data_IF_576086528381
#
_entry.id   IF_576086528381
#
_cell.length_a   1.000
_cell.length_b   1.000
_cell.length_c   1.000
_cell.angle_alpha   90.00
_cell.angle_beta   90.00
_cell.angle_gamma   90.00
#
_symmetry.space_group_name_H-M   'P 1'
#
loop_
_entity.id
_entity.type
_entity.pdbx_description
1 polymer ?
#
# COMPACT_ATOMS: atom_id res chain seq x y z
N UNK A 1 -17.28 20.00 -11.25
CA UNK A 1 -15.73 18.84 -11.43
C UNK A 1 -14.45 19.45 -11.07
N UNK A 2 -14.07 20.87 -11.49
CA UNK A 2 -13.18 21.69 -11.89
C UNK A 2 -12.75 21.50 -9.98
N UNK A 3 -13.80 21.75 -9.17
CA UNK A 3 -13.40 22.11 -7.67
C UNK A 3 -12.66 20.57 -7.21
N UNK A 4 -13.03 19.26 -7.09
CA UNK A 4 -12.18 18.34 -7.27
C UNK A 4 -11.21 17.76 -8.13
N UNK A 5 -10.49 18.72 -9.14
CA UNK A 5 -10.06 18.46 -10.02
C UNK A 5 -8.08 17.69 -9.46
N UNK A 6 -8.15 18.18 -8.51
CA UNK A 6 -7.15 18.47 -8.08
C UNK A 6 -7.02 16.74 -7.09
N UNK A 7 -8.07 16.57 -6.56
CA UNK A 7 -8.37 14.62 -5.97
C UNK A 7 -7.91 14.06 -7.16
N UNK A 8 -8.89 13.85 -8.61
CA UNK A 8 -8.68 13.05 -9.10
C UNK A 8 -7.67 13.42 -9.96
N UNK A 9 -6.59 14.46 -10.54
CA UNK A 9 -5.74 13.75 -10.92
C UNK A 9 -4.53 13.75 -9.95
N UNK A 10 -4.85 13.84 -8.64
CA UNK A 10 -3.34 13.16 -7.82
C UNK A 10 -3.85 12.08 -7.71
N UNK A 11 -4.86 11.39 -7.12
CA UNK A 11 -5.27 10.07 -7.55
C UNK A 11 -5.31 9.28 -8.48
N UNK A 12 -5.24 9.75 -9.53
CA UNK A 12 -4.93 9.53 -11.24
C UNK A 12 -3.25 9.26 -11.47
N UNK A 13 -2.50 10.27 -11.19
CA UNK A 13 -1.01 9.90 -11.55
C UNK A 13 -1.02 9.06 -9.78
N UNK A 14 -1.23 8.63 -8.83
CA UNK A 14 -0.55 7.56 -7.96
C UNK A 14 -0.95 6.44 -8.36
N UNK A 15 -1.97 6.32 -8.83
CA UNK A 15 -2.48 4.81 -9.63
C UNK A 15 -1.43 4.58 -10.58
N UNK A 16 -1.44 5.67 -11.60
CA UNK A 16 -0.52 5.31 -13.17
C UNK A 16 0.69 4.76 -12.47
N UNK A 17 0.98 6.01 -11.48
CA UNK A 17 2.72 5.17 -10.85
C UNK A 17 2.48 3.14 -10.71
N UNK A 18 1.49 3.11 -9.68
CA UNK A 18 1.16 2.08 -9.18
C UNK A 18 0.78 0.80 -10.37
N UNK A 19 0.27 1.16 -11.18
CA UNK A 19 0.23 0.00 -12.60
C UNK A 19 1.40 0.32 -13.38
N UNK A 20 2.47 1.45 -13.56
CA UNK A 20 3.60 1.53 -14.52
C UNK A 20 4.63 0.42 -13.37
N UNK A 21 4.35 0.31 -11.69
CA UNK A 21 5.34 -0.43 -11.46
C UNK A 21 5.00 -1.62 -10.91
N UNK A 22 3.90 -1.95 -12.05
CA UNK A 22 3.39 -3.53 -11.85
C UNK A 22 3.04 -4.04 -10.47
N UNK A 23 2.95 -3.01 -9.51
CA UNK A 23 2.00 -3.42 -8.13
C UNK A 23 0.73 -3.63 -8.30
N UNK A 24 0.48 -3.11 -8.93
CA UNK A 24 -1.71 -3.43 -9.26
C UNK A 24 -1.29 -3.98 -10.93
N UNK A 25 -2.09 -4.52 -11.67
CA UNK A 25 -2.81 -4.19 -12.52
C UNK A 25 -3.05 -3.89 -13.41
N UNK A 26 -3.44 -3.03 -14.94
CA UNK A 26 -4.20 -2.07 -15.45
C UNK A 26 -5.45 -2.22 -15.16
N UNK A 27 -6.05 -3.76 -15.41
CA UNK A 27 -7.56 -3.60 -15.67
C UNK A 27 -8.11 -3.22 -14.58
N UNK A 28 -7.34 -3.11 -13.21
CA UNK A 28 -8.03 -3.04 -11.54
C UNK A 28 -7.69 -1.44 -11.82
N UNK A 29 -7.73 -0.82 -13.02
CA UNK A 29 -7.29 0.19 -12.85
C UNK A 29 -8.58 1.43 -13.35
N UNK A 30 -9.28 2.20 -12.67
CA UNK A 30 -10.70 2.65 -13.53
C UNK A 30 -10.15 4.27 -13.10
N UNK A 31 -10.55 5.04 -14.25
CA UNK A 31 -10.99 6.61 -13.87
C UNK A 31 -12.59 6.50 -14.61
N UNK A 32 -13.81 7.25 -13.75
CA UNK A 32 -15.15 7.02 -14.14
C UNK A 32 -14.82 8.22 -15.45
N UNK A 33 -16.09 8.16 -16.31
CA UNK A 33 -16.58 8.99 -16.64
C UNK A 33 -16.99 10.59 -16.12
N UNK A 34 -16.00 11.83 -16.98
CA UNK A 34 -16.00 13.22 -15.54
C UNK A 34 -17.72 13.51 -15.39
N UNK A 35 -18.39 13.27 -16.35
CA UNK A 35 -19.92 13.46 -16.75
C UNK A 35 -20.53 12.50 -16.38
N UNK A 36 -20.72 11.41 -16.48
CA UNK A 36 -21.76 10.44 -15.94
C UNK A 36 -21.33 9.89 -14.55
N UNK A 37 -20.11 9.87 -14.42
CA UNK A 37 -19.40 9.03 -12.93
C UNK A 37 -19.39 7.66 -13.43
N UNK A 38 -19.84 7.02 -12.26
CA UNK A 38 -19.82 5.74 -12.28
C UNK A 38 -21.13 5.14 -12.76
N UNK A 39 -21.23 4.19 -13.52
CA UNK A 39 -22.52 3.14 -13.69
C UNK A 39 -23.13 2.95 -12.37
N UNK A 40 -24.64 2.73 -12.49
CA UNK A 40 -25.65 2.46 -11.17
C UNK A 40 -25.13 3.20 -10.10
N UNK A 41 -24.68 4.45 -9.97
CA UNK A 41 -24.42 5.86 -9.06
C UNK A 41 -26.19 5.90 -8.36
N UNK A 42 -27.00 6.04 -9.16
CA UNK A 42 -27.95 6.62 -8.71
C UNK A 42 -28.97 6.27 -7.47
N UNK A 43 -28.85 4.62 -7.66
CA UNK A 43 -29.54 3.71 -6.73
C UNK A 43 -28.54 3.92 -5.54
N UNK A 44 -27.47 3.97 -5.38
CA UNK A 44 -26.17 3.80 -4.20
C UNK A 44 -26.70 5.70 -3.09
N UNK A 45 -26.62 6.46 -4.28
CA UNK A 45 -26.54 7.92 -3.87
C UNK A 45 -28.08 8.06 -2.85
N UNK A 46 -29.04 7.66 -2.98
CA UNK A 46 -30.01 8.07 -1.93
C UNK A 46 -29.68 7.21 -0.64
N UNK A 47 -28.88 5.99 -0.60
CA UNK A 47 -28.77 5.56 0.94
C UNK A 47 -27.42 6.08 1.24
N UNK A 48 -26.26 6.44 0.35
CA UNK A 48 -25.36 7.43 0.93
C UNK A 48 -25.92 8.66 1.36
N UNK A 49 -26.92 9.40 1.22
CA UNK A 49 -27.68 10.44 1.51
C UNK A 49 -28.23 10.28 2.72
N UNK A 50 -29.11 9.10 2.75
CA UNK A 50 -29.46 8.64 4.28
C UNK A 50 -28.18 8.32 5.67
N UNK A 51 -27.38 7.69 4.53
CA UNK A 51 -26.12 7.35 5.65
C UNK A 51 -26.17 8.61 6.28
N UNK A 52 -25.95 9.77 6.25
CA UNK A 52 -25.55 10.92 6.28
C UNK A 52 -24.41 12.07 5.60
N UNK A 53 -24.00 11.49 4.43
CA UNK A 53 -23.36 12.04 3.19
C UNK A 53 -23.76 13.13 2.94
N UNK A 54 -23.18 14.57 2.75
CA UNK A 54 -23.35 15.35 1.98
C UNK A 54 -23.54 14.80 0.40
N UNK A 55 -24.31 15.99 -0.44
CA UNK A 55 -24.86 15.84 -1.48
C UNK A 55 -23.33 15.96 -2.29
N UNK A 56 -22.65 16.88 -2.04
CA UNK A 56 -21.13 16.86 -3.05
C UNK A 56 -20.46 15.80 -2.58
N UNK A 57 -20.15 15.45 -1.11
CA UNK A 57 -19.62 13.97 -1.36
C UNK A 57 -19.88 13.05 -1.93
N UNK A 58 -21.17 12.64 -2.01
CA UNK A 58 -22.18 11.82 -2.95
C UNK A 58 -21.27 12.25 -4.17
N UNK A 59 -21.58 13.34 -4.91
CA UNK A 59 -21.31 13.66 -6.18
C UNK A 59 -20.11 13.15 -6.76
N UNK A 60 -18.65 13.83 -5.30
CA UNK A 60 -17.65 13.09 -5.58
C UNK A 60 -17.18 12.19 -5.62
N UNK A 61 -17.85 11.32 -5.06
CA UNK A 61 -17.56 9.64 -4.53
C UNK A 61 -17.82 8.82 -6.12
N UNK A 62 -18.75 9.27 -6.85
CA UNK A 62 -19.35 8.90 -8.26
C UNK A 62 -18.28 9.24 -9.14
N UNK A 63 -17.15 9.95 -9.30
CA UNK A 63 -16.23 10.39 -10.22
C UNK A 63 -14.70 10.22 -9.58
N UNK A 64 -14.60 9.33 -8.77
CA UNK A 64 -12.98 9.16 -8.00
C UNK A 64 -12.58 8.01 -8.95
N UNK A 65 -11.52 8.34 -9.34
CA UNK A 65 -10.29 7.38 -9.95
C UNK A 65 -10.16 6.34 -8.53
N UNK A 66 -10.37 4.82 -9.22
CA UNK A 66 -10.82 4.13 -8.07
C UNK A 66 -9.90 2.38 -8.74
N UNK A 67 -9.53 1.48 -7.63
CA UNK A 67 -8.67 0.07 -8.15
C UNK A 67 -10.04 -0.71 -7.71
N UNK A 68 -10.32 -1.67 -8.59
CA UNK A 68 -11.12 -2.63 -8.33
C UNK A 68 -9.88 -3.76 -7.75
N UNK A 69 -10.49 -4.31 -6.56
CA UNK A 69 -10.36 -5.07 -5.35
C UNK A 69 -9.70 -6.73 -5.96
N UNK A 70 -10.61 -7.28 -6.90
CA UNK A 70 -10.86 -8.62 -7.38
C UNK A 70 -10.50 -8.65 -8.89
N UNK A 71 -9.08 -8.94 -9.55
CA UNK A 71 -9.29 -10.11 -10.55
C UNK A 71 -8.56 -10.88 -10.14
N UNK A 72 -9.34 -12.11 -10.12
CA UNK A 72 -9.26 -13.40 -9.84
C UNK A 72 -8.42 -14.14 -11.29
N UNK A 73 -7.79 -14.38 -11.24
CA UNK A 73 -7.44 -15.25 -12.27
C UNK A 73 -8.03 -17.08 -12.23
N UNK A 74 -8.68 -17.36 -12.95
CA UNK A 74 -9.67 -18.20 -12.70
C UNK A 74 -8.82 -19.88 -13.13
N UNK A 75 -7.22 -19.62 -12.98
CA UNK A 75 -6.07 -20.66 -13.48
C UNK A 75 -5.55 -20.62 -12.38
N UNK A 76 -5.09 -19.56 -11.48
CA UNK A 76 -4.44 -19.45 -10.43
C UNK A 76 -4.92 -19.94 -9.22
N UNK A 77 -4.82 -20.81 -8.35
CA UNK A 77 -4.42 -21.66 -7.02
C UNK A 77 -4.55 -21.04 -5.95
N UNK A 78 -4.12 -19.06 -6.42
CA UNK A 78 -3.04 -18.58 -5.46
C UNK A 78 -4.28 -17.42 -5.42
N UNK A 79 -4.91 -16.96 -3.99
CA UNK A 79 -5.28 -15.79 -3.25
C UNK A 79 -3.90 -14.76 -3.90
N UNK A 80 -4.86 -13.70 -4.58
CA UNK A 80 -4.06 -12.46 -4.83
C UNK A 80 -5.07 -11.94 -4.26
N UNK A 81 -4.81 -11.27 -2.90
CA UNK A 81 -5.58 -10.57 -2.50
C UNK A 81 -5.07 -8.90 -2.60
N UNK A 82 -5.55 -7.72 -3.62
CA UNK A 82 -4.95 -6.56 -4.19
C UNK A 82 -4.82 -5.99 -2.16
N UNK A 83 -5.19 -6.44 -1.37
CA UNK A 83 -5.57 -6.47 0.27
C UNK A 83 -4.81 -5.56 1.48
N UNK A 84 -3.58 -5.90 1.24
CA UNK A 84 -2.74 -5.72 2.42
C UNK A 84 -1.74 -4.52 1.71
N UNK A 85 -1.84 -3.49 0.55
CA UNK A 85 -1.22 -2.61 0.36
C UNK A 85 -1.67 -2.00 1.24
N UNK A 86 -1.12 -1.09 2.55
CA UNK A 86 -1.64 -0.38 3.48
C UNK A 86 -2.12 0.85 2.87
N UNK A 87 -1.84 1.11 2.04
CA UNK A 87 -1.61 2.23 1.43
C UNK A 87 -2.97 2.85 0.12
N UNK A 88 -3.48 1.77 -0.74
CA UNK A 88 -4.84 1.53 -1.34
C UNK A 88 -5.53 2.52 -1.05
N UNK A 89 -5.59 4.04 -2.17
CA UNK A 89 -7.49 4.05 -1.11
C UNK A 89 -8.43 3.36 -2.10
N UNK A 90 -8.79 2.41 -1.63
CA UNK A 90 -9.48 1.10 -1.67
C UNK A 90 -10.32 1.08 -0.84
N UNK A 91 -11.58 1.99 -0.31
CA UNK A 91 -13.01 1.88 -0.07
C UNK A 91 -14.06 2.26 -0.56
N UNK A 92 -13.82 2.81 -1.46
CA UNK A 92 -15.50 3.87 -2.08
C UNK A 92 -15.68 3.57 -3.65
N UNK A 93 -14.94 3.41 -4.18
CA UNK A 93 -15.84 3.43 -5.77
C UNK A 93 -15.95 1.71 -6.29
N UNK A 94 -15.35 1.16 -5.57
CA UNK A 94 -15.11 -0.58 -5.93
C UNK A 94 -16.54 -1.14 -5.33
N UNK A 95 -17.15 -0.61 -4.36
CA UNK A 95 -17.96 -1.51 -3.16
C UNK A 95 -19.01 -0.84 -3.32
N UNK A 96 -19.37 0.65 -3.59
CA UNK A 96 -20.45 1.28 -4.22
C UNK A 96 -20.63 0.80 -5.56
N UNK A 97 -20.11 -0.20 -6.99
CA UNK A 97 -20.78 -0.49 -7.70
C UNK A 97 -21.12 -1.76 -7.71
N UNK A 98 -20.74 -2.85 -7.07
CA UNK A 98 -20.60 -4.32 -6.98
C UNK A 98 -21.79 -4.70 -5.79
N UNK A 99 -21.69 -4.40 -5.15
CA UNK A 99 -23.40 -4.07 -4.34
C UNK A 99 -24.48 -4.30 -4.79
N UNK A 100 -25.05 -5.46 -5.15
CA UNK A 100 -26.27 -5.44 -5.90
C UNK A 100 -27.52 -5.24 -5.49
N UNK A 101 -27.19 -5.04 -3.54
CA UNK A 101 -28.43 -4.21 -2.77
C UNK A 101 -27.79 -3.53 -1.44
N UNK A 102 -27.24 -2.87 -1.69
CA UNK A 102 -26.88 -1.38 -0.88
C UNK A 102 -27.70 -1.15 0.18
N UNK A 103 -27.81 -0.76 1.48
CA UNK A 103 -28.32 0.30 2.29
C UNK A 103 -27.52 1.11 2.87
N UNK A 104 -28.37 1.50 3.56
CA UNK A 104 -28.16 2.70 4.85
C UNK A 104 -26.80 2.38 5.85
N UNK A 105 -26.68 1.23 5.78
CA UNK A 105 -26.15 0.75 7.36
C UNK A 105 -24.95 0.37 6.50
N UNK A 106 -24.55 0.51 5.40
CA UNK A 106 -23.08 0.18 4.72
C UNK A 106 -22.88 1.13 5.00
N UNK A 107 -23.03 2.24 4.23
CA UNK A 107 -22.66 3.54 3.59
C UNK A 107 -22.63 4.42 5.29
N UNK A 108 -23.07 3.95 6.13
CA UNK A 108 -22.82 4.30 7.72
C UNK A 108 -21.47 3.76 7.84
N UNK A 109 -21.09 2.52 7.83
CA UNK A 109 -19.83 2.15 7.89
C UNK A 109 -18.91 2.46 7.25
N UNK A 110 -18.80 3.02 6.16
CA UNK A 110 -18.24 3.54 5.56
C UNK A 110 -17.55 4.47 6.00
N UNK A 111 -18.59 5.54 6.96
CA UNK A 111 -18.08 6.54 7.44
C UNK A 111 -17.35 6.32 9.25
N UNK A 112 -17.71 4.78 9.47
CA UNK A 112 -16.95 4.64 11.12
C UNK A 112 -15.57 4.40 10.79
N UNK A 113 -15.17 5.18 11.82
CA UNK A 113 -13.75 4.78 12.11
C UNK A 113 -13.79 3.95 13.50
N UNK A 114 -12.51 2.94 13.66
CA UNK A 114 -12.36 2.40 14.85
C UNK A 114 -11.57 3.32 16.05
N UNK A 115 -11.89 3.80 16.44
CA UNK A 115 -11.80 4.74 17.30
C UNK A 115 -12.26 4.24 18.74
N UNK A 116 -12.02 2.92 19.54
CA UNK A 116 -12.20 2.77 20.73
C UNK A 116 -13.25 1.60 20.47
N UNK A 117 -12.97 0.48 21.71
CA UNK A 117 -14.12 -0.54 21.41
C UNK A 117 -14.70 -0.39 22.48
N UNK A 118 -15.18 0.55 23.29
CA UNK A 118 -15.53 1.10 24.51
C UNK A 118 -16.77 2.12 23.78
N UNK A 119 -16.99 2.87 22.85
CA UNK A 119 -17.61 4.03 23.06
C UNK A 119 -18.27 3.61 21.36
N UNK A 120 -19.42 4.79 21.49
CA UNK A 120 -20.35 5.21 20.67
C UNK A 120 -19.65 5.11 19.13
N UNK A 121 -19.85 4.35 18.01
CA UNK A 121 -19.22 4.46 17.16
C UNK A 121 -18.90 6.19 15.87
N UNK A 122 -17.56 6.43 15.95
CA UNK A 122 -17.23 7.54 15.69
C UNK A 122 -17.28 7.58 14.59
N UNK A 123 -18.52 8.55 13.46
CA UNK A 123 -18.71 8.81 12.33
C UNK A 123 -18.07 10.00 11.89
N UNK A 124 -17.28 9.62 11.28
CA UNK A 124 -16.35 11.01 10.07
C UNK A 124 -17.61 11.84 9.47
N UNK A 125 -17.59 13.36 9.58
CA UNK A 125 -18.38 13.91 9.25
C UNK A 125 -19.06 13.62 7.51
N UNK A 126 -20.50 14.12 6.94
CA UNK A 126 -20.38 13.56 5.78
C UNK A 126 -20.20 14.44 4.99
N UNK A 127 -19.43 15.28 5.34
CA UNK A 127 -18.72 16.08 3.84
C UNK A 127 -17.44 15.34 3.41
N UNK A 128 -16.66 14.45 4.47
CA UNK A 128 -15.39 13.79 4.48
C UNK A 128 -15.88 12.20 3.77
N UNK A 129 -14.60 12.03 3.34
CA UNK A 129 -14.70 10.65 2.33
C UNK A 129 -12.89 10.06 2.83
N UNK A 130 -13.77 8.36 3.23
CA UNK A 130 -12.39 7.79 3.66
C UNK A 130 -11.69 7.32 2.37
N UNK A 131 -10.29 7.74 2.17
CA UNK A 131 -10.00 7.08 0.13
C UNK A 131 -9.43 5.92 0.61
N UNK A 132 -8.79 5.33 1.82
CA UNK A 132 -8.62 4.46 1.89
C UNK A 132 -8.80 3.24 3.12
N UNK A 133 -8.44 1.81 3.00
CA UNK A 133 -8.68 0.94 3.94
C UNK A 133 -8.45 1.16 5.57
N UNK A 134 -9.08 1.30 6.78
CA UNK A 134 -8.78 1.63 7.60
C UNK A 134 -7.79 0.88 7.99
N UNK A 135 -6.25 1.15 8.82
CA UNK A 135 -5.34 0.12 8.61
C UNK A 135 -4.82 0.62 9.96
N UNK A 136 -4.99 0.21 11.20
CA UNK A 136 -5.06 0.77 12.88
C UNK A 136 -3.12 0.68 12.91
N UNK A 137 -2.52 0.30 12.01
CA UNK A 137 -1.10 0.82 12.25
C UNK A 137 -0.32 1.48 10.57
N UNK A 138 -1.56 1.51 9.79
CA UNK A 138 -1.14 2.33 8.76
C UNK A 138 -1.58 3.61 8.53
N UNK A 139 -1.91 4.09 7.49
CA UNK A 139 -2.71 5.56 7.20
C UNK A 139 -3.78 5.19 6.15
N UNK A 140 -4.90 6.17 7.16
CA UNK A 140 -6.13 6.65 6.15
C UNK A 140 -6.45 8.02 5.82
N UNK A 141 -6.28 8.09 4.47
CA UNK A 141 -6.31 9.03 3.67
C UNK A 141 -8.38 9.52 3.84
N UNK A 142 -8.38 10.72 4.39
CA UNK A 142 -9.71 11.56 4.79
C UNK A 142 -9.49 12.88 3.78
N UNK A 143 -10.62 13.04 2.83
CA UNK A 143 -10.69 14.36 2.11
C UNK A 143 -12.17 14.82 2.28
N UNK A 144 -11.90 16.08 2.35
CA UNK A 144 -13.11 17.04 3.15
C UNK A 144 -13.64 17.69 1.78
N UNK A 145 -14.59 17.63 1.14
CA UNK A 145 -15.47 17.76 0.15
C UNK A 145 -15.49 19.43 0.22
N UNK A 146 -15.92 19.73 1.30
CA UNK A 146 -16.46 21.26 1.75
C UNK A 146 -15.13 21.78 1.73
N UNK A 147 -13.72 21.77 2.56
CA UNK A 147 -12.60 22.55 2.21
C UNK A 147 -11.71 22.02 1.09
N UNK A 148 -12.21 20.80 0.44
CA UNK A 148 -11.46 20.49 -0.67
C UNK A 148 -9.50 20.08 -0.38
N UNK A 149 -9.64 19.51 1.07
CA UNK A 149 -8.16 19.21 1.67
C UNK A 149 -7.91 17.53 1.68
N UNK A 150 -6.81 17.28 1.67
CA UNK A 150 -6.42 15.64 2.02
C UNK A 150 -6.20 15.33 3.71
N UNK A 151 -6.27 14.48 4.07
CA UNK A 151 -5.77 14.45 5.48
C UNK A 151 -4.60 13.25 5.40
N UNK A 152 -4.05 12.91 6.64
CA UNK A 152 -3.24 12.03 6.59
C UNK A 152 -3.27 11.26 8.10
N UNK A 153 -4.53 10.40 8.65
CA UNK A 153 -4.81 10.06 9.66
C UNK A 153 -4.27 8.38 10.17
N UNK A 154 -3.86 8.53 11.13
CA UNK A 154 -3.33 7.64 12.11
C UNK A 154 -3.83 7.04 13.49
N UNK A 155 -4.27 5.97 13.14
CA UNK A 155 -4.79 5.85 14.40
C UNK A 155 -4.43 6.30 15.83
N UNK A 156 -2.81 5.70 15.91
CA UNK A 156 -2.22 6.15 16.80
C UNK A 156 -1.21 6.79 16.94
N UNK A 157 -1.08 7.91 16.04
CA UNK A 157 -0.29 9.31 15.96
C UNK A 157 -1.23 10.01 16.71
N UNK A 158 -1.02 10.93 17.74
CA UNK A 158 -2.29 12.12 18.09
C UNK A 158 -1.84 11.33 20.14
N UNK A 159 -2.69 12.75 20.69
CA UNK A 159 -3.16 12.83 21.77
C UNK A 159 -4.01 11.77 22.23
N UNK A 160 -4.36 10.34 22.90
CA UNK A 160 -5.59 9.83 23.47
C UNK A 160 -6.57 10.62 23.61
N UNK A 161 -6.22 11.45 24.18
CA UNK A 161 -7.75 12.51 24.90
C UNK A 161 -8.17 13.23 23.75
N UNK A 162 -7.25 13.52 22.74
CA UNK A 162 -7.94 14.26 20.79
C UNK A 162 -8.63 12.62 20.47
N UNK A 163 -9.99 12.86 20.25
CA UNK A 163 -10.81 11.94 19.27
C UNK A 163 -10.65 12.43 18.02
N UNK A 164 -10.68 11.38 17.07
CA UNK A 164 -11.46 11.81 15.14
C UNK A 164 -9.89 11.93 14.68
N UNK A 165 -10.16 12.90 13.81
CA UNK A 165 -8.83 13.21 12.51
C UNK A 165 -8.60 14.58 12.82
N UNK A 166 -9.28 15.62 13.66
CA UNK A 166 -9.12 16.72 12.80
C UNK A 166 -7.91 17.70 13.41
N UNK A 167 -7.18 16.95 14.48
CA UNK A 167 -5.61 17.31 14.73
C UNK A 167 -4.32 16.89 13.36
N UNK A 168 -5.43 15.64 12.83
CA UNK A 168 -3.95 15.24 11.74
C UNK A 168 -3.75 16.63 10.72
N UNK A 169 -2.63 16.09 10.17
CA UNK A 169 -1.86 17.08 9.34
C UNK A 169 -3.32 17.48 8.16
N UNK A 170 -3.95 18.59 7.51
CA UNK A 170 -4.02 19.18 6.13
C UNK A 170 -2.89 19.20 5.00
N UNK A 171 -3.31 18.58 3.99
CA UNK A 171 -2.75 19.46 2.67
C UNK A 171 -3.52 19.38 1.53
N UNK A 172 -3.10 19.74 0.18
CA UNK A 172 -3.96 19.96 -1.08
C UNK A 172 -3.42 18.09 -1.35
N UNK A 173 -4.38 17.36 -2.35
CA UNK A 173 -4.41 16.49 -2.52
C UNK A 173 -2.96 15.97 -3.32
N UNK A 174 -2.64 16.70 -4.70
CA UNK A 174 -1.24 16.65 -5.01
C UNK A 174 -0.36 16.91 -4.02
N UNK A 175 -0.18 17.81 -3.01
CA UNK A 175 1.42 17.87 -2.49
C UNK A 175 1.07 16.50 -1.39
N UNK A 176 0.15 16.19 -0.74
CA UNK A 176 -0.14 15.01 -0.15
C UNK A 176 0.51 13.39 -0.81
N UNK A 177 -0.51 13.15 -1.55
CA UNK A 177 -0.27 12.23 -2.58
C UNK A 177 0.93 12.38 -3.28
N UNK A 178 1.19 13.40 -4.10
CA UNK A 178 2.08 13.37 -4.73
C UNK A 178 3.82 13.35 -3.96
N UNK A 179 3.92 13.39 -2.71
CA UNK A 179 5.08 13.05 -1.95
C UNK A 179 5.32 11.41 -1.98
N UNK A 180 4.00 11.30 -1.88
CA UNK A 180 3.47 9.35 -1.79
C UNK A 180 4.18 8.71 -3.38
N UNK A 181 3.22 9.40 -4.35
CA UNK A 181 3.66 9.26 -5.86
C UNK A 181 5.33 9.40 -6.00
N UNK A 182 6.18 10.24 -5.39
CA UNK A 182 7.21 10.43 -5.21
C UNK A 182 8.20 9.13 -4.89
N UNK A 183 8.07 8.98 -3.74
CA UNK A 183 8.75 7.97 -3.23
C UNK A 183 8.56 6.44 -3.77
N UNK A 184 7.49 6.12 -4.34
CA UNK A 184 6.91 5.11 -5.49
C UNK A 184 7.82 5.20 -6.43
N UNK A 185 8.02 6.37 -6.96
CA UNK A 185 8.96 6.86 -8.40
C UNK A 185 10.07 6.41 -8.17
N UNK A 186 10.44 6.67 -7.19
CA UNK A 186 12.29 6.74 -6.69
C UNK A 186 12.83 5.33 -5.93
N UNK A 187 11.86 4.68 -6.28
CA UNK A 187 11.80 3.43 -5.31
C UNK A 187 12.55 3.32 -3.89
N UNK A 188 12.09 4.24 -3.25
CA UNK A 188 11.95 4.33 -1.56
C UNK A 188 11.24 3.41 -0.77
N UNK A 189 9.71 3.15 -1.87
CA UNK A 189 9.16 1.70 -1.67
C UNK A 189 8.92 0.90 -2.44
N UNK A 190 9.09 -0.30 -2.37
CA UNK A 190 9.28 -1.62 -2.96
C UNK A 190 8.34 -2.46 -2.96
N UNK A 191 7.26 -2.41 -3.97
CA UNK A 191 5.94 -3.21 -4.33
C UNK A 191 6.18 -4.41 -4.91
N UNK A 192 5.69 -5.02 -4.54
CA UNK A 192 5.00 -6.43 -5.39
C UNK A 192 3.77 -7.21 -5.09
N UNK A 193 3.43 -7.50 -6.07
CA UNK A 193 2.07 -8.02 -5.76
C UNK A 193 1.84 -8.76 -4.54
N UNK A 194 0.76 -8.11 -3.96
CA UNK A 194 0.57 -8.28 -2.36
C UNK A 194 1.04 -7.78 -1.09
N UNK A 195 2.14 -6.96 -1.14
CA UNK A 195 3.14 -6.44 -0.27
C UNK A 195 3.92 -4.86 -0.79
N UNK A 196 4.24 -4.31 -0.54
CA UNK A 196 4.91 -3.13 -0.34
C UNK A 196 5.43 -2.90 1.35
N UNK A 197 6.91 -2.78 0.86
CA UNK A 197 7.63 -2.28 1.65
C UNK A 197 8.10 -0.40 2.18
N UNK A 198 7.81 -0.28 2.80
CA UNK A 198 7.80 1.45 3.09
C UNK A 198 8.37 1.86 3.90
N UNK A 199 9.99 0.75 4.52
CA UNK A 199 10.59 1.19 5.25
C UNK A 199 11.80 0.18 4.72
N UNK A 200 12.55 0.38 3.44
CA UNK A 200 13.12 -0.84 2.98
C UNK A 200 14.80 -0.41 3.37
N UNK A 201 15.42 1.07 3.68
CA UNK A 201 16.34 1.34 4.02
C UNK A 201 16.46 1.33 5.63
N UNK A 202 15.79 1.41 6.44
CA UNK A 202 15.37 1.48 7.54
C UNK A 202 16.09 0.27 8.87
N UNK A 203 17.46 0.15 8.99
CA UNK A 203 17.87 -1.24 9.51
C UNK A 203 16.97 -1.67 11.07
N UNK A 204 16.70 -2.69 10.78
CA UNK A 204 15.34 -3.28 11.78
C UNK A 204 15.88 -3.84 13.24
N UNK A 205 17.28 -4.12 13.23
CA UNK A 205 17.92 -4.25 14.99
C UNK A 205 19.10 -4.48 14.20
N UNK A 206 20.44 -4.14 14.45
CA UNK A 206 21.98 -4.38 14.63
C UNK A 206 21.78 -5.86 15.17
N UNK A 207 22.49 -6.77 14.22
CA UNK A 207 22.64 -8.21 14.76
C UNK A 207 23.23 -8.25 16.51
N UNK A 208 24.13 -6.89 16.40
CA UNK A 208 24.46 -7.08 17.90
C UNK A 208 23.75 -7.19 18.92
N UNK A 209 22.70 -6.66 18.87
CA UNK A 209 21.60 -6.40 19.84
C UNK A 209 20.82 -7.52 19.93
N UNK A 210 20.74 -8.39 19.40
CA UNK A 210 19.65 -9.67 18.97
C UNK A 210 20.31 -10.51 20.04
N UNK A 211 19.88 -11.51 21.05
CA UNK A 211 20.31 -12.54 21.38
C UNK A 211 20.64 -13.92 20.92
N UNK A 212 21.33 -14.49 21.48
CA UNK A 212 22.14 -15.74 20.86
C UNK A 212 20.98 -16.24 20.01
N UNK A 213 20.08 -16.75 21.43
CA UNK A 213 19.10 -17.67 20.36
C UNK A 213 18.01 -17.13 19.66
N UNK A 214 17.67 -15.89 19.66
CA UNK A 214 16.78 -15.03 18.21
C UNK A 214 17.67 -15.21 16.98
N UNK A 215 19.04 -15.34 16.54
CA UNK A 215 20.16 -15.17 16.04
C UNK A 215 19.81 -15.82 14.98
N UNK A 216 18.82 -16.77 14.58
CA UNK A 216 18.29 -17.51 13.53
C UNK A 216 17.14 -16.71 13.18
N UNK A 217 16.46 -17.04 13.78
CA UNK A 217 15.27 -16.15 13.42
C UNK A 217 15.81 -14.59 12.73
N UNK A 218 16.42 -14.17 13.32
CA UNK A 218 16.49 -12.62 12.92
C UNK A 218 17.88 -12.73 11.29
N UNK A 219 18.33 -13.86 11.29
CA UNK A 219 18.77 -14.51 10.16
C UNK A 219 18.29 -14.69 9.10
N UNK A 220 17.23 -15.14 9.19
CA UNK A 220 16.21 -15.56 8.36
C UNK A 220 15.51 -14.38 7.97
N UNK A 221 14.95 -13.55 8.96
CA UNK A 221 14.27 -11.91 8.15
C UNK A 221 15.24 -11.64 7.60
N UNK A 222 16.18 -10.94 7.95
CA UNK A 222 17.50 -10.32 7.14
C UNK A 222 17.71 -11.00 5.98
N UNK A 223 18.12 -11.85 5.59
CA UNK A 223 18.30 -12.54 4.33
C UNK A 223 16.75 -12.34 3.07
N UNK A 224 15.36 -12.66 4.22
CA UNK A 224 14.39 -12.25 3.72
C UNK A 224 14.43 -10.79 2.84
N UNK A 225 14.41 -9.89 4.03
CA UNK A 225 14.74 -8.41 3.46
C UNK A 225 15.88 -7.90 2.46
N UNK A 226 17.06 -8.64 2.15
CA UNK A 226 17.98 -8.90 1.36
C UNK A 226 17.33 -8.90 0.40
N UNK A 227 16.60 -10.09 -0.02
CA UNK A 227 15.87 -10.32 -1.39
C UNK A 227 14.97 -9.66 -1.59
N UNK A 228 13.97 -8.64 -0.56
CA UNK A 228 13.13 -8.00 -1.42
C UNK A 228 13.96 -6.64 -2.04
N UNK A 229 14.97 -6.42 -1.25
CA UNK A 229 15.78 -5.16 -1.88
C UNK A 229 16.15 -5.57 -3.27
N UNK A 230 16.45 -7.10 -3.88
CA UNK A 230 16.90 -6.96 -5.35
C UNK A 230 15.85 -6.43 -6.02
N UNK A 231 14.64 -6.30 -5.35
CA UNK A 231 13.49 -6.05 -6.35
C UNK A 231 13.79 -5.09 -7.28
N UNK A 232 14.21 -3.65 -6.28
CA UNK A 232 14.50 -2.63 -6.64
C UNK A 232 15.74 -2.25 -8.14
N UNK A 233 16.63 -3.54 -7.47
CA UNK A 233 17.44 -3.82 -8.50
C UNK A 233 17.37 -4.25 -9.63
N UNK A 234 16.35 -4.81 -9.88
CA UNK A 234 15.45 -5.52 -11.30
C UNK A 234 15.09 -4.45 -11.59
N UNK A 235 14.06 -3.51 -11.65
CA UNK A 235 13.40 -2.71 -11.62
C UNK A 235 14.20 -1.77 -12.86
N UNK A 236 15.56 -0.97 -11.97
CA UNK A 236 16.93 -0.78 -12.58
C UNK A 236 17.13 -1.36 -13.72
N UNK A 237 17.52 -2.46 -13.69
CA UNK A 237 17.81 -3.44 -14.68
C UNK A 237 17.39 -3.63 -15.90
N UNK A 238 16.03 -3.46 -15.67
CA UNK A 238 14.96 -3.42 -16.62
C UNK A 238 14.67 -2.11 -16.82
N UNK A 239 15.67 -0.81 -17.07
CA UNK A 239 14.96 0.15 -17.55
C UNK A 239 14.06 1.20 -16.76
N UNK A 240 13.96 1.04 -15.45
CA UNK A 240 13.27 2.13 -14.55
C UNK A 240 14.57 2.94 -14.56
N UNK A 241 13.98 4.62 -14.79
CA UNK A 241 14.42 6.05 -14.17
C UNK A 241 14.05 6.58 -13.22
N UNK A 242 14.36 6.39 -11.82
CA UNK A 242 14.29 7.00 -10.94
C UNK A 242 14.06 8.58 -10.82
N UNK A 243 14.71 9.27 -11.94
CA UNK A 243 14.33 10.27 -11.91
C UNK A 243 13.75 11.48 -12.89
N UNK A 244 13.03 10.31 -14.04
CA UNK A 244 12.22 10.84 -14.81
C UNK A 244 10.83 10.32 -14.61
N UNK A 245 9.86 11.11 -15.01
CA UNK A 245 8.56 10.74 -14.79
C UNK A 245 7.79 9.86 -15.75
N UNK A 246 8.27 9.92 -17.14
CA UNK A 246 8.44 8.90 -17.59
C UNK A 246 9.18 7.63 -17.56
N UNK A 247 8.21 6.45 -17.74
CA UNK A 247 9.10 5.26 -18.11
C UNK A 247 9.24 4.45 -19.39
N UNK A 248 9.49 5.31 -20.19
CA UNK A 248 9.50 4.84 -21.67
C UNK A 248 10.67 4.27 -22.04
N UNK A 249 11.45 3.63 -21.49
CA UNK A 249 12.49 3.05 -21.42
C UNK A 249 12.23 1.22 -20.86
N UNK A 250 11.26 1.31 -19.68
CA UNK A 250 11.29 0.34 -19.13
C UNK A 250 10.60 -0.66 -19.71
N UNK A 251 11.46 -1.99 -19.80
CA UNK A 251 10.46 -2.90 -20.52
C UNK A 251 10.17 -4.23 -18.99
N UNK A 252 8.67 -3.48 -19.17
CA UNK A 252 7.82 -4.08 -18.55
C UNK A 252 7.58 -5.42 -18.09
N UNK A 253 7.58 -6.31 -19.64
CA UNK A 253 7.40 -7.45 -19.68
C UNK A 253 8.43 -8.34 -19.03
N UNK A 254 9.71 -7.55 -19.30
CA UNK A 254 11.38 -8.28 -18.59
C UNK A 254 10.84 -8.55 -17.34
N UNK A 255 10.55 -7.28 -16.87
CA UNK A 255 10.56 -7.05 -15.20
C UNK A 255 9.32 -8.11 -14.56
N UNK A 256 8.39 -8.30 -14.98
CA UNK A 256 7.45 -9.11 -14.70
C UNK A 256 7.90 -10.69 -14.80
N UNK A 257 8.34 -11.10 -16.00
CA UNK A 257 9.24 -12.86 -16.10
C UNK A 257 10.11 -12.73 -15.19
N UNK A 258 11.05 -11.67 -14.76
CA UNK A 258 12.32 -11.42 -13.72
C UNK A 258 11.66 -11.57 -12.11
N UNK A 259 10.77 -10.66 -11.91
CA UNK A 259 10.46 -10.50 -10.50
C UNK A 259 9.45 -11.63 -10.25
N UNK A 260 8.17 -12.67 -11.35
CA UNK A 260 8.11 -13.70 -10.67
C UNK A 260 8.54 -15.02 -10.92
N UNK A 261 9.80 -15.28 -11.52
CA UNK A 261 10.85 -16.13 -11.43
C UNK A 261 11.31 -16.21 -9.95
N UNK A 262 11.98 -14.97 -9.83
CA UNK A 262 12.60 -14.41 -8.45
C UNK A 262 11.76 -14.89 -7.08
N UNK A 263 10.41 -13.89 -7.42
CA UNK A 263 9.45 -14.28 -6.03
C UNK A 263 9.38 -16.07 -5.88
N UNK A 264 9.16 -16.86 -6.91
CA UNK A 264 9.23 -18.12 -6.55
C UNK A 264 10.50 -19.16 -6.54
N UNK A 265 11.32 -18.79 -7.09
CA UNK A 265 12.67 -19.40 -6.64
C UNK A 265 13.72 -18.85 -5.72
N UNK A 266 13.53 -17.86 -4.59
CA UNK A 266 13.79 -17.47 -3.98
C UNK A 266 13.21 -16.00 -3.07
N UNK A 267 12.11 -15.48 -3.42
CA UNK A 267 11.68 -14.79 -2.01
C UNK A 267 10.91 -15.82 -1.19
N UNK A 268 9.78 -16.60 -1.70
CA UNK A 268 8.45 -17.44 -1.15
C UNK A 268 9.68 -18.44 -0.38
N UNK A 269 10.54 -19.22 -0.91
CA UNK A 269 10.97 -19.89 0.26
C UNK A 269 12.03 -19.31 1.01
N UNK A 270 12.31 -17.92 1.53
CA UNK A 270 12.99 -17.25 2.35
C UNK A 270 12.06 -16.55 3.45
N UNK A 271 10.59 -16.59 2.70
CA UNK A 271 9.17 -15.57 3.39
C UNK A 271 9.20 -16.83 4.08
N UNK A 272 9.09 -18.28 3.80
CA UNK A 272 8.26 -19.46 4.75
C UNK A 272 9.22 -19.52 5.73
N UNK A 273 10.82 -19.85 5.41
CA UNK A 273 12.20 -19.59 6.28
C UNK A 273 11.61 -18.64 7.50
N UNK A 274 11.65 -17.21 7.20
CA UNK A 274 11.22 -16.56 8.21
C UNK A 274 10.19 -17.08 9.20
N UNK A 275 8.96 -17.46 8.47
CA UNK A 275 7.70 -17.98 9.49
C UNK A 275 8.24 -19.00 10.27
N UNK A 276 8.92 -19.96 9.44
CA UNK A 276 9.21 -21.30 10.36
C UNK A 276 9.90 -20.73 11.50
N UNK A 277 10.60 -20.00 11.17
CA UNK A 277 12.38 -19.58 12.48
C UNK A 277 11.92 -18.61 13.81
N UNK A 278 10.60 -17.96 12.94
CA UNK A 278 9.51 -16.97 13.70
C UNK A 278 8.75 -17.10 14.81
N UNK A 279 8.07 -18.02 13.76
CA UNK A 279 7.06 -18.06 14.66
C UNK A 279 6.67 -19.65 15.83
N UNK A 280 8.18 -20.86 15.48
CA UNK A 280 7.91 -21.74 16.19
C UNK A 280 8.55 -21.87 17.09
N UNK A 281 9.06 -20.47 17.94
CA UNK A 281 10.23 -20.65 18.84
C UNK A 281 11.41 -21.72 18.09
N UNK A 282 11.80 -22.42 17.72
CA UNK A 282 12.74 -23.20 16.99
C UNK A 282 14.16 -22.51 16.76
N UNK A 283 14.56 -22.99 17.42
CA UNK A 283 16.11 -22.74 17.23
C UNK A 283 16.07 -23.52 15.84
N UNK A 284 16.78 -22.89 14.90
CA UNK A 284 17.03 -22.71 13.47
C UNK A 284 18.75 -22.44 13.77
N UNK A 285 19.38 -23.38 13.44
CA UNK A 285 20.54 -23.40 13.25
C UNK A 285 21.21 -22.28 12.67
N UNK A 286 22.32 -21.56 12.81
CA UNK A 286 22.83 -20.55 11.59
C UNK A 286 23.63 -21.53 10.15
N UNK A 287 24.17 -23.02 10.43
CA UNK A 287 24.47 -23.86 9.82
C UNK A 287 23.32 -24.48 8.79
N UNK A 288 22.25 -24.67 9.39
CA UNK A 288 21.11 -24.96 8.37
C UNK A 288 20.32 -23.64 7.47
N UNK A 289 20.89 -22.71 7.86
CA UNK A 289 20.11 -21.46 7.55
C UNK A 289 21.10 -21.03 5.97
N UNK A 290 22.67 -21.10 6.19
CA UNK A 290 23.52 -20.66 5.59
C UNK A 290 23.83 -21.75 4.30
N UNK A 291 23.31 -23.19 4.68
CA UNK A 291 22.78 -24.35 3.75
C UNK A 291 21.91 -24.13 3.12
N UNK A 292 20.35 -23.26 3.11
CA UNK A 292 19.48 -22.99 2.67
C UNK A 292 19.48 -21.63 1.28
N UNK A 293 20.31 -20.54 2.42
CA UNK A 293 19.96 -19.26 1.71
C UNK A 293 20.99 -19.27 0.40
N UNK A 294 19.86 -19.11 -0.76
CA UNK A 294 20.98 -19.02 -2.12
C UNK A 294 21.82 -18.10 -2.33
N UNK A 295 23.12 -19.17 -3.27
CA UNK A 295 24.15 -18.85 -3.25
C UNK A 295 24.67 -17.19 -3.67
N UNK A 296 23.36 -16.27 -4.56
CA UNK A 296 23.28 -15.10 -4.74
C UNK A 296 23.49 -14.57 -3.47
N UNK A 297 22.74 -14.62 -2.43
CA UNK A 297 22.37 -13.96 -1.10
C UNK A 297 23.80 -14.29 -0.63
N UNK A 298 24.08 -14.99 -0.42
CA UNK A 298 25.64 -15.60 0.46
C UNK A 298 26.74 -14.70 0.10
N UNK A 299 27.30 -13.82 -1.07
CA UNK A 299 28.12 -13.04 -1.40
C UNK A 299 27.66 -11.64 -0.14
N UNK A 300 25.90 -11.33 0.27
CA UNK A 300 25.81 -10.09 0.96
C UNK A 300 25.59 -10.25 2.33
N UNK A 301 25.69 -11.71 2.64
CA UNK A 301 25.03 -12.39 4.27
C UNK A 301 26.94 -12.01 4.56
N UNK A 302 27.97 -11.88 4.05
CA UNK A 302 29.27 -12.06 4.18
C UNK A 302 29.81 -10.35 4.52
N UNK A 303 29.20 -9.52 3.70
CA UNK A 303 29.72 -8.17 3.59
C UNK A 303 29.42 -7.21 4.70
N UNK A 304 27.84 -7.59 5.32
CA UNK A 304 27.59 -6.60 6.10
C UNK A 304 27.88 -7.08 8.07
N UNK A 305 29.09 -8.20 7.88
CA UNK A 305 29.48 -8.73 9.17
C UNK A 305 30.53 -7.35 9.87
N UNK A 306 29.86 -6.38 9.50
CA UNK A 306 30.48 -4.98 10.45
C UNK A 306 32.34 -4.32 9.44
N UNK A 307 31.69 -4.16 7.82
CA UNK A 307 32.67 -2.84 7.70
C UNK A 307 31.52 -1.89 7.30
N UNK A 308 31.90 -0.70 8.34
CA UNK A 308 31.71 0.91 8.05
C UNK A 308 31.93 1.00 6.58
N UNK A 309 31.55 1.33 5.80
CA UNK A 309 31.25 1.54 4.43
C UNK A 309 30.37 2.75 4.22
N UNK A 310 31.49 3.94 3.99
CA UNK A 310 31.12 5.69 3.93
C UNK A 310 29.38 5.47 3.08
N UNK A 311 28.74 6.32 4.37
CA UNK A 311 27.80 7.67 4.42
C UNK A 311 28.96 8.63 3.66
N UNK A 312 29.28 8.75 2.56
CA UNK A 312 29.37 9.84 1.36
C UNK A 312 29.05 9.35 0.00
N UNK A 313 28.34 10.65 -0.10
CA UNK A 313 28.36 11.01 -1.91
C UNK A 313 27.37 9.95 -2.56
N UNK A 314 25.78 10.17 -2.26
CA UNK A 314 25.19 10.65 -3.27
C UNK A 314 23.75 11.19 -2.72
#
# INVERSE_FOLDING_TARGET
MERHANLIEALTDFYTVLVQLCIIVKPAFHIPDPVSGIEGFETNAAFALEAGFSSEAVYVMARLPYLEPWIRDPDEDGFQMAGDLEIMPSTFASSFTRRTAPDTGYYEFLREMDDDPMDDEYLIPGTCLRLSTQNVYGITWIYDTETCLLREWKSFDGDPDVRGFDWAPTGRPTDMLGAWTEKYRKLQFIGYPGHVDFYPDQDRQAKERVPERKLGGWQAAHDHRMAQLKIRDMYVECGWDVESKTQDKFDRKRFVEMRERFLADVLNPLSDREDRCTAANRDCTMEELMRETPEELRKWTVDYDGRKGGQDEL
#
